data_IF_097045223216
#
_entry.id   IF_097045223216
#
_cell.length_a   1.000
_cell.length_b   1.000
_cell.length_c   1.000
_cell.angle_alpha   90.00
_cell.angle_beta   90.00
_cell.angle_gamma   90.00
#
_symmetry.space_group_name_H-M   'P 1'
#
loop_
_entity.id
_entity.type
_entity.pdbx_description
1 polymer ?
#
# COMPACT_ATOMS: atom_id res chain seq x y z
N UNK A 1 -25.54 75.53 1.79
CA UNK A 1 -26.37 74.77 1.14
C UNK A 1 -25.84 73.38 -0.64
N UNK A 2 -25.83 74.43 -1.86
CA UNK A 2 -25.41 73.60 -3.15
C UNK A 2 -24.10 73.17 -2.91
N UNK A 3 -22.98 73.86 -1.87
CA UNK A 3 -21.84 73.45 -1.83
C UNK A 3 -21.40 72.08 -0.67
N UNK A 4 -22.67 72.27 0.52
CA UNK A 4 -22.70 71.06 1.27
C UNK A 4 -22.89 70.04 0.97
N UNK A 5 -24.03 70.10 0.33
CA UNK A 5 -24.01 68.77 -0.76
C UNK A 5 -23.22 68.15 -1.61
N UNK A 6 -22.66 69.26 -2.55
CA UNK A 6 -21.37 68.76 -3.36
C UNK A 6 -20.43 68.06 -2.61
N UNK A 7 -19.85 68.47 -1.46
CA UNK A 7 -18.69 67.81 -0.34
C UNK A 7 -19.26 66.45 0.26
N UNK A 8 -20.56 65.95 0.36
CA UNK A 8 -21.58 65.21 0.89
C UNK A 8 -21.21 64.09 -0.25
N UNK A 9 -21.65 64.21 -1.44
CA UNK A 9 -21.49 63.81 -3.09
C UNK A 9 -20.33 62.86 -2.97
N UNK A 10 -19.22 64.07 -3.00
CA UNK A 10 -17.62 63.72 -2.75
C UNK A 10 -17.03 62.76 -1.84
N UNK A 11 -17.85 62.60 -1.04
CA UNK A 11 -17.31 61.99 0.30
C UNK A 11 -17.78 60.69 0.22
N UNK A 12 -19.33 60.47 0.08
CA UNK A 12 -19.77 59.35 -0.80
C UNK A 12 -19.13 58.45 -1.61
N UNK A 13 -18.90 59.19 -2.80
CA UNK A 13 -18.16 58.81 -3.96
C UNK A 13 -17.02 58.16 -3.14
N UNK A 14 -16.21 58.99 -2.42
CA UNK A 14 -14.32 58.19 -2.04
C UNK A 14 -15.06 56.76 -0.76
N UNK A 15 -15.74 56.99 0.02
CA UNK A 15 -16.21 55.89 0.59
C UNK A 15 -16.74 54.32 -0.26
N UNK A 16 -17.26 54.70 -1.40
CA UNK A 16 -18.34 53.80 -2.27
C UNK A 16 -16.80 52.94 -3.03
N UNK A 17 -15.98 54.33 -3.23
CA UNK A 17 -14.77 53.43 -3.71
C UNK A 17 -13.68 52.78 -2.95
N UNK A 18 -13.78 53.39 -1.91
CA UNK A 18 -12.95 52.19 -0.47
C UNK A 18 -13.29 50.90 -0.10
N UNK A 19 -15.10 50.75 -0.61
CA UNK A 19 -15.46 49.48 -0.44
C UNK A 19 -15.52 48.86 -1.09
N UNK A 20 -15.19 49.62 -2.45
CA UNK A 20 -14.87 48.98 -4.10
C UNK A 20 -13.68 47.96 -3.70
N UNK A 21 -12.74 48.46 -3.48
CA UNK A 21 -11.34 48.47 -3.50
C UNK A 21 -11.22 47.48 -2.29
N UNK A 22 -11.65 47.60 -1.00
CA UNK A 22 -11.81 46.65 -0.10
C UNK A 22 -12.30 45.22 -0.45
N UNK A 23 -13.43 45.59 -1.17
CA UNK A 23 -14.07 43.97 -1.55
C UNK A 23 -13.20 43.05 -2.67
N UNK A 24 -12.59 44.10 -3.30
CA UNK A 24 -11.30 43.82 -4.35
C UNK A 24 -10.64 42.59 -3.90
N UNK A 25 -9.55 43.68 -2.79
CA UNK A 25 -8.61 42.88 -2.00
C UNK A 25 -9.41 41.31 -1.18
N UNK A 26 -10.85 41.82 -0.76
CA UNK A 26 -10.70 40.77 0.13
C UNK A 26 -11.09 39.50 -0.75
N UNK A 27 -11.77 39.57 -1.82
CA UNK A 27 -11.64 38.44 -2.81
C UNK A 27 -10.68 37.55 -3.35
N UNK A 28 -9.81 38.58 -3.81
CA UNK A 28 -8.27 38.31 -4.25
C UNK A 28 -7.85 37.24 -3.06
N UNK A 29 -8.07 37.50 -1.74
CA UNK A 29 -7.12 36.51 -0.59
C UNK A 29 -8.19 35.41 -0.14
N UNK A 30 -9.59 35.53 -0.83
CA UNK A 30 -10.58 34.13 -0.40
C UNK A 30 -9.67 33.20 -1.47
N UNK A 31 -9.72 33.92 -2.87
CA UNK A 31 -9.34 32.88 -4.04
C UNK A 31 -7.91 32.06 -3.53
N UNK A 32 -7.31 32.86 -2.69
CA UNK A 32 -5.91 32.70 -2.73
C UNK A 32 -5.12 31.74 -1.47
N UNK A 33 -6.40 31.59 -0.28
CA UNK A 33 -6.60 30.83 0.40
C UNK A 33 -7.25 29.67 0.25
N UNK A 34 -8.04 29.56 -0.96
CA UNK A 34 -9.22 28.44 -1.26
C UNK A 34 -7.95 28.00 -2.22
N UNK A 35 -7.23 28.17 -3.05
CA UNK A 35 -6.04 27.59 -3.17
C UNK A 35 -4.90 27.01 -2.68
N UNK A 36 -4.54 27.72 -1.58
CA UNK A 36 -3.53 27.45 -0.68
C UNK A 36 -4.11 25.91 -0.36
N UNK A 37 -5.78 26.40 0.26
CA UNK A 37 -6.37 24.57 1.12
C UNK A 37 -6.60 23.59 -0.21
N UNK A 38 -6.66 23.52 -1.20
CA UNK A 38 -6.73 22.77 -1.96
C UNK A 38 -5.52 21.81 -2.36
N UNK A 39 -4.59 23.00 -2.46
CA UNK A 39 -3.18 22.35 -2.83
C UNK A 39 -2.48 21.63 -1.76
N UNK A 40 -2.75 22.21 -0.34
CA UNK A 40 -2.64 21.44 0.80
C UNK A 40 -3.06 19.66 1.18
N UNK A 41 -4.58 19.81 0.39
CA UNK A 41 -5.28 18.38 0.79
C UNK A 41 -4.85 17.41 -0.27
N UNK A 42 -4.78 18.13 -1.10
CA UNK A 42 -4.35 17.17 -2.51
C UNK A 42 -2.92 16.22 -1.60
N UNK A 43 -2.30 17.24 -1.66
CA UNK A 43 -0.64 16.92 -0.82
C UNK A 43 -0.93 15.80 -0.34
N UNK A 44 -1.99 16.16 0.95
CA UNK A 44 -2.40 15.28 1.85
C UNK A 44 -2.82 13.82 1.61
N UNK A 45 -4.10 14.48 0.70
CA UNK A 45 -4.60 12.78 0.07
C UNK A 45 -3.31 11.72 -0.99
N UNK A 46 -2.75 12.49 -1.40
CA UNK A 46 -1.37 11.76 -2.21
C UNK A 46 -0.39 11.32 -0.95
N UNK A 47 -0.51 12.09 -0.34
CA UNK A 47 0.59 10.96 1.06
C UNK A 47 -0.13 9.98 1.84
N UNK A 48 -0.80 10.39 2.06
CA UNK A 48 -1.87 9.03 2.92
C UNK A 48 -2.24 8.16 2.05
N UNK A 49 -2.56 7.98 0.81
CA UNK A 49 -2.95 6.82 0.04
C UNK A 49 -1.42 6.40 -0.38
N UNK A 50 -0.72 7.41 -0.47
CA UNK A 50 0.97 6.31 -0.53
C UNK A 50 1.12 5.59 0.53
N UNK A 51 1.18 5.61 1.84
CA UNK A 51 1.24 5.72 2.80
C UNK A 51 0.47 4.22 3.37
N UNK A 52 -0.54 3.93 3.16
CA UNK A 52 -1.92 3.05 2.91
C UNK A 52 -1.28 2.24 2.10
N UNK A 53 -1.01 2.56 0.44
CA UNK A 53 -0.47 1.34 -0.14
C UNK A 53 0.77 0.90 0.00
N UNK A 54 1.42 1.12 0.62
CA UNK A 54 2.83 0.72 1.56
C UNK A 54 2.59 0.25 2.81
N UNK A 55 1.47 0.24 3.39
CA UNK A 55 0.88 -0.53 4.51
C UNK A 55 0.76 -2.04 4.27
N UNK A 56 0.01 -1.79 2.81
CA UNK A 56 -0.87 -2.93 2.64
C UNK A 56 0.12 -4.02 1.65
N UNK A 57 1.09 -3.22 1.00
CA UNK A 57 2.07 -4.04 0.77
C UNK A 57 2.95 -5.04 1.53
N UNK A 58 3.72 -3.79 2.65
CA UNK A 58 3.79 -4.28 3.76
C UNK A 58 3.74 -5.93 4.53
N UNK A 59 2.49 -5.61 4.62
CA UNK A 59 0.83 -6.75 5.51
C UNK A 59 0.80 -7.83 4.39
N UNK A 60 0.81 -7.63 3.25
CA UNK A 60 0.81 -8.94 2.30
C UNK A 60 2.40 -9.15 1.92
N UNK A 61 3.89 -8.97 1.88
CA UNK A 61 4.75 -9.33 2.01
C UNK A 61 5.00 -10.39 3.40
N UNK A 62 4.84 -9.94 4.60
CA UNK A 62 4.85 -10.26 5.83
C UNK A 62 4.20 -11.95 5.91
N UNK A 63 3.12 -11.86 5.24
CA UNK A 63 2.50 -12.93 5.49
C UNK A 63 2.62 -13.74 4.19
N UNK A 64 2.93 -13.49 3.57
CA UNK A 64 3.53 -14.47 1.81
C UNK A 64 5.12 -14.89 2.61
N UNK A 65 5.94 -14.04 3.23
CA UNK A 65 6.97 -14.33 4.33
C UNK A 65 6.90 -15.73 4.96
N UNK A 66 5.51 -15.60 5.93
CA UNK A 66 5.16 -16.62 6.76
C UNK A 66 4.35 -17.38 6.11
N UNK A 67 4.04 -17.77 5.29
CA UNK A 67 3.48 -18.94 4.39
C UNK A 67 4.94 -19.50 3.45
N UNK A 68 5.58 -19.36 3.21
CA UNK A 68 6.40 -19.49 2.36
C UNK A 68 7.37 -20.02 3.73
N UNK A 69 7.76 -19.51 4.84
CA UNK A 69 8.44 -20.02 5.94
C UNK A 69 7.59 -21.64 6.23
N UNK A 70 6.64 -21.72 6.68
CA UNK A 70 5.82 -23.04 6.82
C UNK A 70 6.30 -24.22 5.68
N UNK A 71 5.73 -23.50 4.88
CA UNK A 71 6.01 -24.25 3.48
C UNK A 71 7.40 -25.16 3.15
N UNK A 72 8.05 -24.32 3.42
CA UNK A 72 9.82 -24.39 3.27
C UNK A 72 10.06 -25.52 4.62
N UNK A 73 9.23 -25.26 6.12
CA UNK A 73 9.34 -26.16 6.82
C UNK A 73 8.94 -27.59 6.68
N UNK A 74 7.56 -27.66 6.41
CA UNK A 74 6.80 -29.40 5.80
C UNK A 74 7.62 -29.84 4.91
N UNK A 75 7.82 -29.09 4.04
CA UNK A 75 8.90 -29.63 2.45
C UNK A 75 10.05 -30.32 3.11
N UNK A 76 10.71 -29.95 4.10
CA UNK A 76 12.05 -30.11 4.61
C UNK A 76 12.05 -31.43 5.76
N UNK A 77 10.77 -31.24 6.33
CA UNK A 77 9.96 -32.45 6.92
C UNK A 77 10.42 -33.43 6.38
N UNK A 78 9.16 -33.37 5.50
CA UNK A 78 8.95 -34.69 4.31
C UNK A 78 10.09 -35.37 3.92
N UNK A 79 11.12 -34.23 3.67
CA UNK A 79 12.69 -34.52 2.56
C UNK A 79 13.33 -35.71 3.72
N UNK A 80 13.34 -35.01 5.21
CA UNK A 80 13.81 -35.28 5.62
C UNK A 80 13.10 -37.06 6.27
N UNK A 81 12.08 -37.44 6.57
CA UNK A 81 11.67 -38.54 6.72
C UNK A 81 11.54 -39.30 5.23
N UNK A 82 11.80 -39.21 4.34
CA UNK A 82 12.10 -40.01 3.14
C UNK A 82 13.43 -40.24 3.28
N UNK A 83 14.33 -39.35 3.70
CA UNK A 83 15.63 -39.71 3.67
C UNK A 83 15.81 -40.88 4.82
N UNK A 84 15.16 -40.39 6.02
CA UNK A 84 15.91 -41.52 7.32
C UNK A 84 14.90 -42.30 7.30
N UNK A 85 14.01 -43.22 6.16
CA UNK A 85 13.86 -44.77 5.95
C UNK A 85 14.39 -45.61 6.62
N UNK A 86 13.87 -46.41 7.52
CA UNK A 86 14.62 -47.66 8.21
C UNK A 86 15.90 -48.76 7.35
N UNK A 87 16.39 -49.00 8.04
CA UNK A 87 17.69 -49.68 6.94
C UNK A 87 17.10 -51.21 6.76
N UNK A 88 15.51 -51.46 7.94
CA UNK A 88 15.45 -52.94 8.00
C UNK A 88 14.08 -52.65 6.66
N UNK A 89 13.78 -51.35 6.12
CA UNK A 89 12.86 -51.67 5.29
C UNK A 89 13.51 -51.16 4.03
N UNK A 90 14.61 -50.90 3.75
CA UNK A 90 15.29 -50.87 2.74
C UNK A 90 16.20 -52.23 2.18
N UNK A 91 16.16 -53.03 3.69
CA UNK A 91 16.52 -54.46 3.63
C UNK A 91 16.31 -55.32 3.15
N UNK A 92 14.59 -55.01 3.54
CA UNK A 92 13.17 -55.54 2.64
C UNK A 92 13.12 -55.37 1.43
N UNK A 93 13.59 -54.27 1.29
CA UNK A 93 13.08 -53.80 -0.22
C UNK A 93 14.28 -54.44 -1.24
N UNK A 94 15.35 -54.46 -0.83
CA UNK A 94 16.35 -55.02 -1.52
C UNK A 94 16.16 -56.78 -1.93
N UNK A 95 15.89 -57.51 -0.54
CA UNK A 95 15.73 -58.60 -0.44
C UNK A 95 14.58 -58.93 -1.92
N UNK A 96 13.26 -58.10 -1.63
CA UNK A 96 12.05 -58.91 -2.25
C UNK A 96 12.47 -58.22 -3.80
N UNK A 97 13.69 -57.32 -3.94
CA UNK A 97 14.17 -57.01 -5.46
C UNK A 97 14.90 -58.37 -6.19
N UNK A 98 16.16 -59.05 -5.02
CA UNK A 98 16.53 -60.04 -5.21
C UNK A 98 16.01 -61.32 -5.51
N UNK A 99 14.65 -62.08 -4.53
CA UNK A 99 14.03 -62.96 -4.74
C UNK A 99 13.36 -62.83 -6.23
N UNK A 100 12.38 -61.36 -6.67
CA UNK A 100 12.18 -61.69 -8.03
C UNK A 100 12.98 -61.97 -9.38
N UNK A 101 14.07 -61.22 -9.30
CA UNK A 101 15.23 -61.72 -9.77
C UNK A 101 15.38 -63.08 -10.13
N UNK A 102 16.25 -63.54 -8.61
CA UNK A 102 16.58 -64.84 -8.69
C UNK A 102 14.96 -66.03 -9.01
N UNK A 103 14.01 -65.35 -8.84
CA UNK A 103 12.65 -66.21 -9.11
C UNK A 103 12.64 -66.35 -10.83
N UNK A 104 12.90 -65.40 -11.67
CA UNK A 104 13.06 -65.28 -13.05
C UNK A 104 13.47 -65.75 -13.43
N UNK A 105 15.06 -65.60 -13.18
CA UNK A 105 16.29 -66.46 -13.39
C UNK A 105 16.73 -67.65 -13.25
N UNK A 106 16.34 -68.42 -12.34
CA UNK A 106 16.81 -68.91 -11.80
C UNK A 106 15.87 -70.55 -11.78
N UNK A 107 14.85 -70.24 -12.60
CA UNK A 107 14.23 -71.52 -13.59
C UNK A 107 14.85 -71.86 -14.43
N UNK A 108 15.86 -72.43 -14.42
CA UNK A 108 16.72 -73.62 -15.39
C UNK A 108 16.93 -74.96 -14.83
#
# INVERSE_FOLDING_TARGET
MAKDAIKEIKAAEEEANKIINDAKLESREIIKKAEENALKEYKDIINKSSLEAKRIMDEVESKANGEATLIFKEGKEKADEILNVSNDLLDKAVNLVVERIVNFNGNS
#
